data_IF_844038372290
#
_entry.id   IF_844038372290
#
_cell.length_a   1.000
_cell.length_b   1.000
_cell.length_c   1.000
_cell.angle_alpha   90.00
_cell.angle_beta   90.00
_cell.angle_gamma   90.00
#
_symmetry.space_group_name_H-M   'P 1'
#
loop_
_entity.id
_entity.type
_entity.pdbx_description
1 polymer ?
#
# COMPACT_ATOMS: atom_id res chain seq x y z
N UNK A 1 25.03 3.61 -42.67
CA UNK A 1 24.27 2.84 -41.54
C UNK A 1 23.55 3.68 -40.85
N UNK A 2 22.18 2.99 -40.23
CA UNK A 2 21.40 3.68 -39.85
C UNK A 2 20.83 3.16 -38.88
N UNK A 3 20.44 3.96 -37.06
CA UNK A 3 19.91 3.61 -36.33
C UNK A 3 18.48 2.35 -36.56
N UNK A 4 18.28 1.28 -35.87
CA UNK A 4 17.49 0.00 -36.20
C UNK A 4 16.12 0.68 -35.34
N UNK A 5 16.50 2.07 -34.49
CA UNK A 5 14.63 2.40 -33.95
C UNK A 5 15.50 3.84 -33.56
N UNK A 6 14.88 4.26 -32.71
CA UNK A 6 14.70 5.24 -32.24
C UNK A 6 15.40 5.28 -30.76
N UNK A 7 16.59 6.01 -30.39
CA UNK A 7 17.20 6.02 -29.28
C UNK A 7 18.41 7.07 -28.57
N UNK A 8 18.59 6.36 -27.65
CA UNK A 8 20.22 7.27 -26.98
C UNK A 8 21.31 6.77 -27.48
N UNK A 9 22.19 7.15 -28.45
CA UNK A 9 23.80 6.85 -28.46
C UNK A 9 24.44 7.19 -27.11
N UNK A 10 24.73 5.50 -27.06
CA UNK A 10 25.76 5.59 -25.36
C UNK A 10 27.10 5.35 -25.72
N UNK A 11 27.53 4.92 -26.77
CA UNK A 11 29.12 4.99 -27.21
C UNK A 11 28.96 4.80 -28.64
N UNK A 12 30.10 5.10 -29.10
CA UNK A 12 30.51 4.30 -30.68
C UNK A 12 31.95 4.18 -30.67
N UNK A 13 31.72 3.17 -30.68
CA UNK A 13 33.36 2.10 -30.72
C UNK A 13 34.24 2.32 -32.21
N UNK A 14 34.22 3.09 -32.74
CA UNK A 14 34.81 3.05 -34.45
C UNK A 14 35.28 4.33 -34.59
N UNK A 15 36.42 4.20 -34.89
CA UNK A 15 36.72 5.89 -35.25
C UNK A 15 37.09 5.88 -36.98
N UNK A 16 37.77 7.37 -37.39
CA UNK A 16 37.33 7.45 -38.97
C UNK A 16 39.13 6.71 -38.96
N UNK A 17 38.87 5.62 -40.45
CA UNK A 17 40.34 4.99 -40.80
C UNK A 17 39.73 3.60 -40.27
N UNK A 18 38.92 3.05 -39.30
CA UNK A 18 39.15 1.80 -38.81
C UNK A 18 38.79 0.94 -39.76
N UNK A 19 39.22 -0.50 -40.37
CA UNK A 19 38.55 -0.99 -40.93
C UNK A 19 37.35 -2.07 -40.15
N UNK A 20 36.28 -1.76 -40.67
CA UNK A 20 35.32 -2.92 -40.16
C UNK A 20 34.32 -4.36 -40.80
N UNK A 21 34.97 -4.88 -39.68
CA UNK A 21 34.57 -6.29 -40.37
C UNK A 21 33.00 -6.75 -40.23
N UNK A 22 32.62 -7.51 -41.18
CA UNK A 22 30.91 -7.92 -41.12
C UNK A 22 30.71 -8.53 -39.73
N UNK A 23 29.70 -7.92 -39.07
CA UNK A 23 29.46 -8.20 -37.52
C UNK A 23 30.13 -7.25 -36.56
N UNK A 24 30.99 -6.68 -36.60
CA UNK A 24 31.73 -5.77 -35.95
C UNK A 24 30.81 -4.66 -35.02
N UNK A 25 31.04 -4.62 -33.87
CA UNK A 25 30.36 -3.75 -33.08
C UNK A 25 30.82 -2.03 -33.55
N UNK A 26 29.72 -1.48 -34.00
CA UNK A 26 30.47 -0.16 -34.12
C UNK A 26 29.45 1.46 -33.23
N UNK A 27 28.54 1.10 -32.78
CA UNK A 27 27.65 1.65 -31.91
C UNK A 27 26.52 1.20 -30.65
N UNK A 28 26.36 1.72 -29.45
CA UNK A 28 25.78 0.64 -28.55
C UNK A 28 24.42 2.20 -28.64
N UNK A 29 23.07 1.39 -28.85
CA UNK A 29 21.39 2.57 -28.96
C UNK A 29 20.58 1.86 -28.02
N UNK A 30 20.31 2.46 -27.08
CA UNK A 30 19.47 2.24 -26.07
C UNK A 30 18.00 3.35 -26.33
N UNK A 31 17.34 2.17 -26.05
CA UNK A 31 15.88 2.55 -25.81
C UNK A 31 15.56 2.41 -24.50
N UNK A 32 15.32 3.79 -23.46
CA UNK A 32 14.98 4.41 -22.66
C UNK A 32 13.52 4.12 -22.53
N UNK A 33 12.48 4.83 -23.05
CA UNK A 33 11.03 4.72 -23.25
C UNK A 33 9.70 3.67 -23.35
N UNK A 34 9.21 3.20 -22.62
CA UNK A 34 9.41 3.06 -21.28
C UNK A 34 10.77 2.53 -20.32
N UNK A 35 10.74 2.80 -19.73
CA UNK A 35 12.42 2.86 -18.47
C UNK A 35 11.37 1.65 -17.92
N UNK A 36 12.09 0.29 -17.98
CA UNK A 36 11.70 -0.71 -17.27
C UNK A 36 12.44 -0.98 -15.48
N UNK A 37 11.28 -0.97 -14.66
CA UNK A 37 12.15 -0.88 -13.46
C UNK A 37 11.52 -2.24 -12.90
N UNK A 38 12.80 -2.56 -12.38
CA UNK A 38 12.37 -4.45 -11.81
C UNK A 38 12.68 -4.21 -10.03
N UNK A 39 11.27 -4.97 -9.56
CA UNK A 39 11.62 -4.85 -8.44
C UNK A 39 11.01 -6.86 -7.65
N UNK A 40 11.87 -6.94 -6.43
CA UNK A 40 11.23 -8.09 -6.28
C UNK A 40 10.55 -7.94 -4.89
N UNK A 41 8.76 -8.95 -5.56
CA UNK A 41 8.08 -9.17 -4.66
C UNK A 41 8.00 -10.45 -3.73
N UNK A 42 7.67 -10.18 -2.35
CA UNK A 42 7.78 -11.51 -1.70
C UNK A 42 6.54 -12.15 -2.19
N UNK A 43 6.01 -13.37 -1.62
CA UNK A 43 5.25 -14.68 -1.82
C UNK A 43 3.98 -14.26 -0.82
N UNK A 44 3.92 -13.80 0.14
CA UNK A 44 2.62 -13.08 0.66
C UNK A 44 2.42 -11.91 0.26
N UNK A 45 2.72 -11.02 -0.56
CA UNK A 45 2.55 -9.76 -1.32
C UNK A 45 1.98 -10.06 -2.73
N UNK A 46 2.49 -11.36 -3.36
CA UNK A 46 2.74 -11.03 -4.79
C UNK A 46 1.26 -11.26 -5.47
N UNK A 47 0.05 -12.04 -4.65
CA UNK A 47 -1.24 -12.12 -4.52
C UNK A 47 -2.20 -11.08 -5.21
N UNK A 48 -1.77 -10.00 -4.52
CA UNK A 48 -2.20 -8.57 -5.07
C UNK A 48 -1.64 -7.75 -6.23
N UNK A 49 -0.42 -8.55 -6.76
CA UNK A 49 0.46 -7.63 -7.93
C UNK A 49 0.27 -8.56 -9.05
N UNK A 50 -0.80 -7.42 -10.25
CA UNK A 50 -0.94 -8.79 -11.26
C UNK A 50 -0.34 -7.31 -12.86
N UNK A 51 -0.46 -8.22 -14.00
CA UNK A 51 -0.11 -7.39 -15.00
C UNK A 51 -1.39 -6.57 -15.10
N UNK A 52 -0.72 -5.14 -14.96
CA UNK A 52 -1.71 -3.73 -15.28
C UNK A 52 -2.16 -3.18 -14.05
N UNK A 53 -1.31 -3.30 -12.79
CA UNK A 53 -1.56 -3.20 -11.45
C UNK A 53 -1.05 -1.59 -11.45
N UNK A 54 -1.28 -0.42 -11.02
CA UNK A 54 -0.72 0.63 -11.23
C UNK A 54 0.22 0.77 -9.78
N UNK A 55 1.33 1.45 -10.48
CA UNK A 55 2.62 1.69 -9.44
C UNK A 55 3.10 2.94 -9.14
N UNK A 56 3.24 3.61 -8.30
CA UNK A 56 4.44 4.60 -8.25
C UNK A 56 5.65 4.96 -7.92
N UNK A 57 6.38 5.12 -8.99
CA UNK A 57 8.03 5.12 -8.71
C UNK A 57 8.54 5.74 -8.66
N UNK A 58 9.93 6.27 -7.12
CA UNK A 58 10.31 7.20 -6.94
C UNK A 58 11.53 6.94 -7.51
N UNK A 59 12.49 7.35 -7.98
CA UNK A 59 14.11 7.21 -8.46
C UNK A 59 15.02 8.01 -7.60
N UNK A 60 15.77 7.34 -7.38
CA UNK A 60 17.03 8.09 -6.29
C UNK A 60 17.48 8.98 -6.92
N UNK A 61 16.97 9.91 -8.39
CA UNK A 61 17.26 11.15 -8.46
C UNK A 61 15.95 12.48 -8.02
N UNK A 62 15.43 11.79 -7.48
CA UNK A 62 14.26 12.65 -6.74
C UNK A 62 12.89 12.72 -7.71
N UNK A 63 12.54 12.26 -8.65
CA UNK A 63 11.64 11.98 -9.51
C UNK A 63 10.70 11.32 -9.76
N UNK A 64 9.66 11.18 -9.28
CA UNK A 64 8.01 10.31 -8.59
C UNK A 64 7.62 10.33 -10.55
N UNK A 65 7.07 9.60 -10.51
CA UNK A 65 6.19 8.99 -12.04
C UNK A 65 5.32 7.90 -11.46
N UNK A 66 4.11 7.45 -12.55
CA UNK A 66 3.49 6.77 -12.50
C UNK A 66 4.27 5.56 -13.70
N UNK A 67 3.66 4.22 -13.24
CA UNK A 67 4.18 3.45 -14.31
C UNK A 67 2.72 2.41 -13.98
N UNK A 68 3.47 1.55 -14.35
CA UNK A 68 2.34 -0.15 -14.69
C UNK A 68 3.07 -1.20 -14.85
N UNK A 69 2.91 -2.26 -14.11
CA UNK A 69 2.89 -3.35 -13.96
C UNK A 69 2.95 -4.51 -15.40
N UNK A 70 3.87 -4.79 -16.26
CA UNK A 70 4.00 -4.88 -17.56
C UNK A 70 4.31 -6.62 -17.38
N UNK A 71 5.17 -6.97 -16.46
CA UNK A 71 5.38 -8.73 -16.13
C UNK A 71 5.56 -8.63 -14.77
N UNK A 72 5.02 -10.03 -14.41
CA UNK A 72 4.92 -10.52 -13.26
C UNK A 72 5.58 -12.09 -13.37
N UNK A 73 6.76 -12.36 -12.83
CA UNK A 73 7.41 -13.64 -12.93
C UNK A 73 6.21 -14.72 -12.73
N UNK A 74 6.26 -16.09 -13.32
CA UNK A 74 5.30 -16.91 -12.48
C UNK A 74 5.99 -17.78 -11.70
N UNK A 75 7.09 -17.75 -11.65
CA UNK A 75 8.19 -18.89 -10.54
C UNK A 75 8.90 -17.85 -9.21
N UNK A 76 8.66 -18.23 -8.09
CA UNK A 76 9.84 -17.38 -7.24
C UNK A 76 11.20 -17.86 -7.10
N UNK A 77 11.60 -16.94 -7.67
CA UNK A 77 13.27 -17.18 -6.68
C UNK A 77 13.26 -17.70 -5.57
N UNK A 78 13.61 -19.16 -5.56
CA UNK A 78 13.50 -20.22 -4.05
C UNK A 78 14.24 -19.82 -3.36
N UNK A 79 16.04 -19.23 -3.33
CA UNK A 79 16.79 -18.60 -2.07
C UNK A 79 15.63 -17.25 -1.15
N UNK A 80 15.31 -16.55 -1.79
CA UNK A 80 14.68 -14.98 -1.77
C UNK A 80 13.22 -15.45 -1.23
N UNK A 81 12.64 -16.60 -2.12
CA UNK A 81 10.98 -16.14 -2.07
C UNK A 81 10.69 -15.16 -2.31
N UNK A 82 11.13 -14.57 -3.30
CA UNK A 82 10.50 -13.52 -4.02
C UNK A 82 10.62 -13.38 -5.28
N UNK A 83 9.33 -12.52 -6.33
CA UNK A 83 8.64 -13.03 -7.54
C UNK A 83 9.23 -11.84 -7.80
N UNK A 84 9.68 -11.79 -9.19
CA UNK A 84 10.44 -10.51 -9.85
C UNK A 84 8.71 -9.90 -10.81
N UNK A 85 9.26 -8.58 -10.47
CA UNK A 85 7.96 -7.70 -11.25
C UNK A 85 8.96 -6.93 -11.59
N UNK A 86 8.33 -6.64 -13.03
CA UNK A 86 8.65 -5.50 -13.66
C UNK A 86 7.69 -4.19 -13.97
N UNK A 87 8.00 -2.71 -13.95
CA UNK A 87 7.13 -2.12 -13.63
C UNK A 87 7.24 -0.65 -15.15
N UNK A 88 6.97 -0.78 -16.29
CA UNK A 88 6.73 -0.25 -17.26
C UNK A 88 6.65 1.38 -16.55
N UNK A 89 7.71 2.48 -16.81
CA UNK A 89 7.39 4.10 -16.72
C UNK A 89 8.02 4.52 -17.85
N UNK A 90 6.75 5.68 -18.58
CA UNK A 90 6.84 6.30 -19.42
C UNK A 90 8.31 7.37 -19.18
N UNK A 91 9.21 7.49 -20.25
CA UNK A 91 10.68 8.26 -19.59
C UNK A 91 10.66 9.15 -21.15
N UNK A 92 9.79 9.21 -22.04
CA UNK A 92 9.75 10.53 -22.92
C UNK A 92 10.52 11.88 -23.04
N UNK A 93 11.06 12.04 -22.03
CA UNK A 93 11.88 13.23 -21.66
C UNK A 93 13.53 13.09 -21.56
N UNK A 94 13.77 11.61 -21.49
CA UNK A 94 15.03 10.80 -21.19
C UNK A 94 15.71 11.57 -20.25
N UNK A 95 14.78 12.09 -19.22
CA UNK A 95 15.85 12.65 -17.61
C UNK A 95 15.65 11.99 -16.83
N UNK A 96 15.59 10.47 -17.00
CA UNK A 96 15.49 9.32 -15.92
C UNK A 96 16.71 8.64 -16.56
N UNK A 97 18.14 8.45 -16.18
CA UNK A 97 19.16 7.73 -17.06
C UNK A 97 18.55 6.17 -16.45
N UNK A 98 19.51 5.05 -17.25
CA UNK A 98 19.27 3.73 -16.93
C UNK A 98 20.10 3.55 -15.90
N UNK A 99 20.15 2.25 -15.12
CA UNK A 99 21.13 2.13 -13.72
C UNK A 99 20.79 2.75 -12.52
N UNK A 100 19.95 3.72 -12.46
CA UNK A 100 19.21 4.15 -11.39
C UNK A 100 18.86 3.35 -10.02
N UNK A 101 18.53 3.44 -9.13
CA UNK A 101 18.20 2.73 -8.30
C UNK A 101 16.44 3.34 -8.16
N UNK A 102 15.58 2.53 -7.93
CA UNK A 102 13.98 3.17 -7.84
C UNK A 102 13.27 2.52 -6.36
N UNK A 103 12.65 3.52 -6.02
CA UNK A 103 11.38 2.69 -4.90
C UNK A 103 9.84 2.72 -5.75
N UNK A 104 9.47 1.36 -5.42
CA UNK A 104 7.98 1.07 -6.02
C UNK A 104 7.51 1.19 -5.06
N UNK A 105 6.39 1.75 -4.90
CA UNK A 105 4.44 1.97 -4.50
C UNK A 105 3.49 1.29 -5.16
N UNK A 106 3.30 -0.28 -4.48
CA UNK A 106 2.16 -0.72 -5.32
C UNK A 106 1.08 -0.66 -4.26
N UNK A 107 -0.01 -0.68 -4.77
CA UNK A 107 -1.49 -0.43 -4.06
C UNK A 107 -1.70 -1.47 -3.39
N UNK A 108 -1.80 -1.60 -1.66
CA UNK A 108 -2.10 -2.44 -1.13
C UNK A 108 -3.89 -1.95 -1.19
N UNK A 109 -4.12 -3.24 -0.78
CA UNK A 109 -6.29 -2.94 -0.13
C UNK A 109 -6.00 -1.96 1.03
N UNK A 110 -6.75 -0.85 0.58
CA UNK A 110 -7.35 -0.11 1.75
C UNK A 110 -7.92 -0.31 3.28
N UNK A 111 -7.46 -1.49 3.69
CA UNK A 111 -8.08 -1.93 5.15
C UNK A 111 -8.56 -0.93 5.49
N UNK A 112 -9.71 0.06 5.46
CA UNK A 112 -10.20 1.37 6.01
C UNK A 112 -10.39 0.53 7.70
N UNK A 113 -9.83 0.86 8.41
CA UNK A 113 -9.44 1.22 10.35
C UNK A 113 -9.69 2.02 10.69
N UNK A 114 -10.45 1.96 12.02
CA UNK A 114 -10.39 2.57 13.17
C UNK A 114 -9.29 2.53 14.39
N UNK A 115 -8.94 3.59 14.94
CA UNK A 115 -7.63 3.21 16.01
C UNK A 115 -8.26 3.78 17.02
N UNK A 116 -8.80 2.45 18.00
CA UNK A 116 -9.22 2.27 19.67
C UNK A 116 -8.33 2.14 20.44
N UNK A 117 -9.02 2.20 21.76
CA UNK A 117 -8.44 1.76 23.01
C UNK A 117 -9.10 0.39 23.07
N UNK A 118 -8.11 -0.71 23.54
CA UNK A 118 -8.12 -1.65 23.50
C UNK A 118 -9.22 -1.70 24.44
N UNK A 119 -9.32 -1.05 25.17
CA UNK A 119 -11.04 -1.48 26.46
C UNK A 119 -11.96 -1.10 25.89
N UNK A 120 -12.21 -0.40 24.56
CA UNK A 120 -13.72 -0.68 24.32
C UNK A 120 -14.01 -1.55 23.69
N UNK A 121 -12.88 -2.89 23.86
CA UNK A 121 -12.87 -4.03 22.81
C UNK A 121 -14.03 -5.25 23.58
N UNK A 122 -15.06 -6.32 23.52
CA UNK A 122 -15.60 -6.46 24.16
C UNK A 122 -16.23 -8.08 23.44
N UNK A 123 -16.16 -9.30 23.91
CA UNK A 123 -16.92 -10.41 23.62
C UNK A 123 -18.15 -9.96 23.30
N UNK A 124 -18.76 -10.79 22.03
CA UNK A 124 -19.91 -10.90 21.83
C UNK A 124 -20.28 -12.51 22.19
N UNK A 125 -21.89 -12.82 22.57
CA UNK A 125 -22.25 -13.91 23.20
C UNK A 125 -21.88 -15.40 22.54
N UNK A 126 -21.15 -15.34 21.21
CA UNK A 126 -20.89 -16.15 20.29
C UNK A 126 -19.10 -16.28 20.49
N UNK A 127 -18.31 -15.66 21.61
CA UNK A 127 -17.09 -15.10 21.60
C UNK A 127 -16.71 -14.28 20.32
N UNK A 128 -16.79 -13.70 19.74
CA UNK A 128 -16.53 -13.20 18.25
C UNK A 128 -16.05 -11.87 18.99
N UNK A 129 -14.52 -11.13 18.82
CA UNK A 129 -14.36 -9.74 19.71
C UNK A 129 -14.81 -9.37 18.53
N UNK A 130 -15.60 -8.15 19.05
CA UNK A 130 -16.72 -6.80 18.20
C UNK A 130 -16.28 -5.99 19.37
N UNK A 131 -16.77 -4.29 18.72
CA UNK A 131 -16.95 -3.31 19.88
C UNK A 131 -18.34 -3.11 19.65
N UNK A 132 -19.40 -2.61 20.81
CA UNK A 132 -20.49 -1.79 20.65
C UNK A 132 -20.49 -0.30 20.42
N UNK A 133 -21.65 0.05 19.37
CA UNK A 133 -21.75 1.20 18.83
C UNK A 133 -23.26 1.82 19.44
N UNK A 134 -23.48 3.16 19.01
CA UNK A 134 -24.90 3.60 19.54
C UNK A 134 -25.48 3.95 18.02
N UNK A 135 -26.27 3.25 17.69
CA UNK A 135 -26.76 4.03 16.15
C UNK A 135 -28.01 5.06 16.53
N UNK A 136 -28.63 6.30 15.81
CA UNK A 136 -28.76 7.22 15.60
C UNK A 136 -30.36 7.58 16.53
N UNK A 137 -30.59 6.19 16.23
CA UNK A 137 -31.93 6.10 16.80
C UNK A 137 -31.51 5.54 18.82
N UNK A 138 -30.81 5.72 19.17
CA UNK A 138 -29.96 5.53 20.36
C UNK A 138 -29.99 4.04 20.93
N UNK A 139 -29.71 2.92 20.09
CA UNK A 139 -29.75 1.73 20.05
C UNK A 139 -28.28 1.37 20.03
N UNK A 140 -27.83 -0.04 21.22
CA UNK A 140 -27.16 -0.43 21.12
C UNK A 140 -26.70 -1.45 19.84
N UNK A 141 -25.73 -1.35 19.43
CA UNK A 141 -25.40 -2.52 18.03
C UNK A 141 -24.22 -3.18 18.80
N UNK A 142 -23.97 -4.40 17.78
CA UNK A 142 -22.73 -4.84 18.07
C UNK A 142 -21.96 -5.37 16.66
N UNK A 143 -20.92 -4.77 16.17
CA UNK A 143 -19.96 -5.01 15.05
C UNK A 143 -18.86 -5.95 15.50
N UNK A 144 -18.70 -7.04 15.14
CA UNK A 144 -17.48 -8.00 15.01
C UNK A 144 -16.43 -7.29 14.42
N UNK A 145 -15.38 -7.42 15.05
CA UNK A 145 -13.84 -6.50 14.33
C UNK A 145 -13.02 -7.08 14.18
N UNK A 146 -11.83 -7.02 13.48
CA UNK A 146 -10.62 -7.83 13.10
C UNK A 146 -9.61 -7.01 13.92
N UNK A 147 -8.45 -7.02 14.74
CA UNK A 147 -7.54 -6.50 14.78
C UNK A 147 -6.59 -6.60 13.70
N UNK A 148 -6.28 -5.22 13.14
CA UNK A 148 -5.40 -5.27 11.22
C UNK A 148 -3.88 -5.35 12.21
N UNK A 149 -4.07 -3.93 13.05
CA UNK A 149 -2.44 -3.70 13.48
C UNK A 149 -2.13 -3.31 15.19
N UNK A 150 -1.77 -3.49 15.82
CA UNK A 150 -1.48 -3.08 17.65
C UNK A 150 -0.13 -2.63 17.29
N UNK A 151 -0.65 -1.52 18.39
CA UNK A 151 0.51 -0.41 18.71
C UNK A 151 0.43 -0.32 20.24
N UNK A 152 1.60 0.49 20.85
CA UNK A 152 2.08 1.13 22.28
C UNK A 152 0.41 1.51 22.52
N UNK A 153 -0.20 2.38 22.23
CA UNK A 153 -1.44 3.53 22.41
C UNK A 153 -2.54 3.13 21.83
N UNK A 154 -2.88 1.59 21.33
CA UNK A 154 -3.92 1.43 20.74
C UNK A 154 -4.11 0.16 19.74
N UNK A 155 -5.58 0.02 19.35
CA UNK A 155 -5.33 -0.75 17.87
C UNK A 155 -6.06 -0.29 16.80
N UNK A 156 -5.74 -0.96 15.51
CA UNK A 156 -6.26 -0.59 14.14
C UNK A 156 -7.44 -1.89 14.10
N UNK A 157 -8.85 -1.52 14.13
CA UNK A 157 -9.52 -2.29 14.11
C UNK A 157 -10.42 -2.12 12.63
N UNK A 158 -10.57 -3.30 12.12
CA UNK A 158 -11.78 -3.01 10.61
C UNK A 158 -12.89 -3.95 11.45
N UNK A 159 -13.94 -3.73 10.23
CA UNK A 159 -15.62 -3.89 10.20
C UNK A 159 -16.33 -3.40 10.94
N UNK A 160 -15.74 -1.66 11.52
CA UNK A 160 -16.62 -1.13 11.55
C UNK A 160 -17.36 -0.11 10.57
N UNK A 161 -19.00 0.48 10.85
CA UNK A 161 -18.66 1.35 9.55
C UNK A 161 -18.08 2.81 9.47
N UNK A 162 -17.96 3.28 9.00
CA UNK A 162 -16.97 4.82 8.30
C UNK A 162 -16.80 5.43 9.20
N UNK A 163 -17.98 6.15 9.98
CA UNK A 163 -18.42 6.54 11.38
C UNK A 163 -19.13 5.95 12.01
N UNK A 164 -18.60 5.74 13.59
CA UNK A 164 -19.16 4.72 14.50
C UNK A 164 -19.17 5.67 15.57
N UNK A 165 -20.47 5.51 16.79
CA UNK A 165 -20.58 6.09 17.91
C UNK A 165 -20.06 5.07 18.69
N UNK A 166 -18.99 5.06 19.13
CA UNK A 166 -18.56 3.45 19.91
C UNK A 166 -18.85 3.92 21.86
N UNK A 167 -19.04 2.69 22.43
CA UNK A 167 -19.57 3.02 23.61
C UNK A 167 -18.32 2.99 24.51
N UNK A 168 -17.42 3.75 25.04
CA UNK A 168 -16.61 3.97 25.78
C UNK A 168 -16.47 3.21 27.32
N UNK A 169 -17.30 3.56 27.66
CA UNK A 169 -17.71 3.46 28.88
C UNK A 169 -19.07 2.84 29.25
N UNK A 170 -19.06 1.86 29.85
CA UNK A 170 -20.14 1.26 30.57
C UNK A 170 -21.19 -0.11 29.45
N UNK A 171 -19.73 -0.34 28.63
CA UNK A 171 -20.10 -1.50 27.72
C UNK A 171 -20.24 -2.51 27.60
N UNK A 172 -19.91 -3.44 29.27
CA UNK A 172 -20.19 -4.43 30.17
C UNK A 172 -22.04 -4.69 30.17
N UNK A 173 -22.32 -3.41 30.36
CA UNK A 173 -23.69 -3.29 31.25
C UNK A 173 -25.10 -3.09 30.18
N UNK A 174 -24.57 -3.16 29.18
CA UNK A 174 -25.60 -2.92 28.05
C UNK A 174 -25.26 -4.48 26.77
N UNK A 175 -26.54 -4.57 25.82
CA UNK A 175 -26.44 -5.56 25.18
C UNK A 175 -26.79 -4.98 23.73
N UNK A 176 -26.88 -5.73 22.83
CA UNK A 176 -27.38 -5.13 21.20
C UNK A 176 -28.55 -5.19 21.22
N UNK A 177 -29.31 -4.26 20.91
CA UNK A 177 -30.68 -4.30 20.27
C UNK A 177 -31.29 -2.92 21.87
N UNK A 178 -30.15 -3.01 22.99
CA UNK A 178 -31.02 -2.06 24.55
C UNK A 178 -31.13 -0.75 23.97
N UNK A 179 -31.82 -0.20 24.06
CA UNK A 179 -32.13 1.46 24.25
C UNK A 179 -31.38 2.02 25.25
N UNK A 180 -30.31 2.96 24.90
CA UNK A 180 -29.78 3.67 25.95
C UNK A 180 -29.89 5.35 25.78
N UNK A 181 -29.05 6.10 26.44
CA UNK A 181 -29.49 7.53 25.98
C UNK A 181 -27.61 7.79 26.69
N UNK A 182 -27.36 7.83 25.09
CA UNK A 182 -25.72 8.00 24.74
C UNK A 182 -25.56 9.33 25.89
N UNK A 183 -24.06 9.56 26.63
CA UNK A 183 -23.37 10.97 26.73
C UNK A 183 -22.37 11.06 25.83
N UNK A 184 -22.02 12.56 25.34
CA UNK A 184 -21.03 12.61 24.39
C UNK A 184 -19.57 12.47 25.53
N UNK A 185 -18.29 11.95 24.77
CA UNK A 185 -17.39 12.28 25.53
C UNK A 185 -16.64 13.16 25.95
N UNK A 186 -17.36 14.78 25.20
CA UNK A 186 -16.62 15.58 26.01
C UNK A 186 -17.43 16.15 27.29
N UNK A 187 -18.87 15.95 27.60
CA UNK A 187 -19.61 16.01 28.32
C UNK A 187 -19.59 15.18 29.84
N UNK A 188 -18.90 14.25 29.29
CA UNK A 188 -18.24 12.69 30.93
C UNK A 188 -17.87 13.35 31.51
N UNK A 189 -18.29 13.32 32.94
CA UNK A 189 -17.81 13.68 34.21
C UNK A 189 -16.75 12.55 34.46
N UNK A 190 -16.59 11.39 33.48
CA UNK A 190 -15.13 10.27 33.85
C UNK A 190 -13.80 10.63 32.98
N UNK A 191 -13.24 11.11 33.76
CA UNK A 191 -11.94 11.62 32.68
C UNK A 191 -11.65 10.02 32.05
N UNK A 192 -12.06 10.39 30.63
CA UNK A 192 -11.76 9.43 29.81
C UNK A 192 -9.73 9.50 29.56
N UNK A 193 -9.35 8.47 29.36
CA UNK A 193 -7.90 7.94 29.10
C UNK A 193 -7.85 8.45 27.33
N UNK A 194 -8.07 10.31 27.35
CA UNK A 194 -7.15 10.64 26.40
C UNK A 194 -7.41 10.65 24.75
N UNK A 195 -8.33 9.51 24.77
CA UNK A 195 -8.06 9.35 22.92
C UNK A 195 -9.62 8.50 22.69
N UNK A 196 -10.77 10.07 21.84
CA UNK A 196 -11.52 9.36 21.49
C UNK A 196 -11.74 8.70 19.84
N UNK A 197 -12.47 7.56 19.43
CA UNK A 197 -12.07 7.10 18.53
C UNK A 197 -12.13 7.73 17.57
N UNK A 198 -10.61 7.65 17.00
CA UNK A 198 -10.31 8.28 15.51
C UNK A 198 -11.64 7.48 14.52
N UNK A 199 -11.94 8.54 13.24
CA UNK A 199 -12.79 8.38 12.35
C UNK A 199 -12.13 7.19 11.08
N UNK A 200 -12.68 6.02 10.66
CA UNK A 200 -11.73 5.28 9.90
C UNK A 200 -11.38 6.13 8.98
N UNK A 201 -9.90 5.86 8.82
CA UNK A 201 -8.69 6.02 8.60
C UNK A 201 -7.56 4.63 7.63
N UNK A 202 -7.43 4.91 6.38
CA UNK A 202 -6.53 3.68 5.68
C UNK A 202 -5.13 4.11 6.29
N UNK A 203 -4.95 3.04 6.64
CA UNK A 203 -3.83 2.77 7.34
C UNK A 203 -2.49 3.35 6.59
N UNK A 204 -1.90 4.05 7.95
CA UNK A 204 -0.30 4.72 7.61
C UNK A 204 0.20 3.57 6.65
N UNK A 205 0.74 3.89 5.23
CA UNK A 205 1.62 2.99 4.24
C UNK A 205 2.68 3.00 4.96
N UNK A 206 3.13 1.55 5.33
CA UNK A 206 4.69 2.01 6.30
C UNK A 206 5.76 1.52 4.46
N UNK A 207 6.80 3.03 5.19
CA UNK A 207 7.39 3.12 4.17
C UNK A 207 8.87 2.18 4.43
#
# INVERSE_FOLDING_TARGET
MRAPFDGILESVTVEEGDYLTAGGEVAEVVDLDPLRVTVFVAQQDIARVTVGTAARVRFATGVEREGQVDYVAATADEETRTFRVEVAVPNGGGDVPAGVSATVRLPADRVSAHFVSPAVLTLGDDGALGAKTVDDEGRVAFHPVSVVRAERDGVWISGLPERARVITVGQGFVRAGEPVTPVDAADSPLKLDGRVPAPAAPLPETG
#
